data_IF_052210059031
#
_entry.id   IF_052210059031
#
_cell.length_a   1.000
_cell.length_b   1.000
_cell.length_c   1.000
_cell.angle_alpha   90.00
_cell.angle_beta   90.00
_cell.angle_gamma   90.00
#
_symmetry.space_group_name_H-M   'P 1'
#
loop_
_entity.id
_entity.type
_entity.pdbx_description
1 polymer ?
#
# COMPACT_ATOMS: atom_id res chain seq x y z
N UNK A 1 19.51 24.64 -24.13
CA UNK A 1 20.49 23.86 -22.84
C UNK A 1 19.32 22.94 -22.08
N UNK A 2 20.01 21.63 -22.48
CA UNK A 2 19.73 20.67 -21.48
C UNK A 2 20.68 20.65 -19.85
N UNK A 3 19.46 20.90 -18.70
CA UNK A 3 20.17 20.61 -17.32
C UNK A 3 20.44 19.02 -17.67
N UNK A 4 22.11 18.77 -16.88
CA UNK A 4 21.96 17.23 -16.41
C UNK A 4 21.60 17.38 -15.27
N UNK A 5 20.40 16.37 -14.87
CA UNK A 5 19.80 15.86 -13.74
C UNK A 5 20.55 15.22 -13.30
N UNK A 6 21.32 15.65 -12.07
CA UNK A 6 22.25 15.04 -11.42
C UNK A 6 21.62 14.16 -10.49
N UNK A 7 22.35 12.61 -10.73
CA UNK A 7 21.69 12.00 -9.97
C UNK A 7 22.30 12.06 -9.14
N UNK A 8 22.10 12.88 -7.73
CA UNK A 8 22.38 12.85 -6.49
C UNK A 8 20.74 12.11 -5.67
N UNK A 9 20.99 11.05 -6.08
CA UNK A 9 20.73 10.06 -5.43
C UNK A 9 19.94 10.09 -4.05
N UNK A 10 18.78 9.60 -3.92
CA UNK A 10 17.57 9.76 -2.84
C UNK A 10 17.98 9.27 -1.40
N UNK A 11 19.60 9.96 -1.41
CA UNK A 11 20.20 10.19 0.28
C UNK A 11 19.22 10.67 1.00
N UNK A 12 18.08 11.21 0.83
CA UNK A 12 17.67 11.68 1.49
C UNK A 12 15.72 11.43 1.87
N UNK A 13 15.27 11.41 3.01
CA UNK A 13 13.96 11.10 3.42
C UNK A 13 12.46 12.20 2.71
N UNK A 14 11.80 11.98 1.93
CA UNK A 14 11.08 13.40 1.29
C UNK A 14 10.12 13.67 1.94
N UNK A 15 9.82 13.45 3.40
CA UNK A 15 8.58 13.50 4.08
C UNK A 15 9.97 14.52 5.37
N UNK A 16 10.96 14.46 5.76
CA UNK A 16 11.70 15.78 6.36
C UNK A 16 12.42 16.34 5.54
N UNK A 17 12.72 15.88 4.17
CA UNK A 17 14.18 16.50 3.49
C UNK A 17 15.65 16.44 4.03
N UNK A 18 15.71 15.70 5.09
CA UNK A 18 16.65 15.96 6.00
C UNK A 18 17.32 14.33 5.52
N UNK A 19 18.99 14.30 5.08
CA UNK A 19 19.74 13.48 4.63
C UNK A 19 19.52 11.71 5.62
N UNK A 20 19.81 10.54 5.22
CA UNK A 20 19.79 9.54 6.01
C UNK A 20 20.78 9.62 6.80
N UNK A 21 20.62 9.79 7.82
CA UNK A 21 22.44 9.57 8.89
C UNK A 21 22.73 8.09 9.19
N UNK A 22 23.73 7.53 9.51
CA UNK A 22 24.31 6.38 9.63
C UNK A 22 23.57 5.88 10.60
N UNK A 23 22.98 6.34 11.84
CA UNK A 23 22.22 6.11 12.67
C UNK A 23 20.43 6.24 12.66
N UNK A 24 20.37 6.57 11.44
CA UNK A 24 18.83 6.93 11.40
C UNK A 24 18.19 5.26 10.92
N UNK A 25 17.39 5.19 11.95
CA UNK A 25 16.30 4.09 11.51
C UNK A 25 15.46 4.40 9.97
N UNK A 26 15.34 3.45 9.06
CA UNK A 26 15.21 3.31 7.70
C UNK A 26 14.03 2.32 7.63
N UNK A 27 12.77 2.54 7.14
CA UNK A 27 11.86 1.48 6.45
C UNK A 27 11.59 2.34 4.71
N UNK A 28 11.54 0.35 4.93
CA UNK A 28 11.74 0.32 2.99
C UNK A 28 9.93 -0.02 2.83
N UNK A 29 9.18 0.80 1.72
CA UNK A 29 8.64 0.09 1.51
C UNK A 29 7.85 -1.01 0.16
N UNK A 30 7.10 -1.53 0.37
CA UNK A 30 6.72 -2.67 -0.76
C UNK A 30 6.95 -1.81 -2.30
N UNK A 31 6.75 -0.64 -2.28
CA UNK A 31 7.28 0.30 -3.72
C UNK A 31 8.68 0.28 -3.80
N UNK A 32 9.69 -0.04 -2.73
CA UNK A 32 11.20 0.16 -3.13
C UNK A 32 11.24 1.61 -2.97
N UNK A 33 10.94 2.20 -2.24
CA UNK A 33 11.04 3.94 -1.58
C UNK A 33 11.29 3.44 0.26
N UNK A 34 12.43 4.42 0.27
CA UNK A 34 13.15 4.16 1.63
C UNK A 34 12.10 5.75 2.41
N UNK A 35 12.32 5.16 3.63
CA UNK A 35 12.10 7.23 4.40
C UNK A 35 12.63 7.01 6.07
N UNK A 36 12.81 7.33 6.53
CA UNK A 36 13.06 7.15 8.27
C UNK A 36 11.46 6.75 8.96
N UNK A 37 11.48 5.58 9.80
CA UNK A 37 10.75 4.90 10.31
C UNK A 37 9.87 5.67 11.23
N UNK A 38 10.48 7.20 11.74
CA UNK A 38 9.55 8.05 12.10
C UNK A 38 8.58 9.04 11.26
N UNK A 39 9.13 9.17 10.24
CA UNK A 39 8.29 10.26 9.54
C UNK A 39 7.49 9.25 8.29
N UNK A 40 7.71 8.12 8.11
CA UNK A 40 6.53 7.62 7.15
C UNK A 40 5.59 7.06 8.41
N UNK A 41 5.54 6.05 9.99
CA UNK A 41 5.08 5.94 10.85
C UNK A 41 4.39 7.06 10.68
N UNK A 42 4.30 8.17 11.03
CA UNK A 42 4.01 9.33 11.01
C UNK A 42 2.85 10.11 9.85
N UNK A 43 3.86 9.94 8.99
CA UNK A 43 2.71 9.29 7.94
C UNK A 43 1.44 8.90 7.23
N UNK A 44 1.85 7.61 7.59
CA UNK A 44 1.41 6.20 7.90
C UNK A 44 -0.37 6.20 8.47
N UNK A 45 0.00 7.11 9.69
CA UNK A 45 -0.78 7.72 10.56
C UNK A 45 -1.92 8.49 10.22
N UNK A 46 -1.70 8.99 8.76
CA UNK A 46 -3.06 10.03 8.20
C UNK A 46 -3.23 9.71 6.91
N UNK A 47 -2.40 9.02 5.79
CA UNK A 47 -2.37 8.57 5.02
C UNK A 47 -1.60 7.21 4.26
N UNK A 48 -2.15 6.48 4.67
CA UNK A 48 -1.74 4.82 4.26
C UNK A 48 -1.27 4.84 2.26
N UNK A 49 -0.66 5.87 2.01
CA UNK A 49 -0.05 6.05 0.55
C UNK A 49 1.13 6.57 0.96
N UNK A 50 2.49 6.01 -0.44
CA UNK A 50 3.52 6.50 -0.86
C UNK A 50 3.72 7.52 -0.85
N UNK A 51 4.65 8.49 -0.24
CA UNK A 51 4.57 10.08 -1.05
C UNK A 51 5.17 10.22 -2.26
N UNK A 52 5.83 9.51 -2.68
CA UNK A 52 6.82 9.53 -4.46
C UNK A 52 5.67 8.77 -5.26
N UNK A 53 5.28 7.62 -5.16
CA UNK A 53 4.32 6.78 -6.30
C UNK A 53 3.01 6.77 -5.53
N UNK A 54 2.39 7.48 -4.84
CA UNK A 54 1.18 6.92 -4.77
C UNK A 54 0.61 5.59 -4.24
N UNK A 55 1.62 4.71 -4.78
CA UNK A 55 0.89 3.73 -3.66
C UNK A 55 0.57 3.17 -2.37
N UNK A 56 -0.71 2.45 -2.77
CA UNK A 56 -1.39 2.16 -1.39
C UNK A 56 -0.94 1.26 -0.97
N UNK A 57 -0.10 1.32 0.39
CA UNK A 57 0.35 0.30 1.52
C UNK A 57 -1.04 -0.89 1.69
N UNK A 58 -0.20 -1.80 1.96
CA UNK A 58 -1.17 -3.08 2.01
C UNK A 58 -1.16 -2.81 3.61
N UNK A 59 -2.37 -2.82 4.09
CA UNK A 59 -1.98 -2.92 5.50
C UNK A 59 -2.08 -3.84 6.43
N UNK A 60 -1.18 -4.97 7.52
CA UNK A 60 -1.67 -6.21 8.10
C UNK A 60 -2.78 -6.53 8.16
N UNK A 61 -4.02 -6.23 8.23
CA UNK A 61 -4.62 -6.33 9.08
C UNK A 61 -6.04 -7.66 8.32
N UNK A 62 -4.94 -8.28 9.18
CA UNK A 62 -5.59 -9.81 8.81
C UNK A 62 -7.33 -10.20 8.87
N UNK A 63 -8.16 -9.51 10.04
CA UNK A 63 -9.15 -8.92 9.80
C UNK A 63 -9.75 -8.39 9.13
N UNK A 64 -9.03 -7.40 8.20
CA UNK A 64 -9.82 -7.48 7.17
C UNK A 64 -10.00 -8.20 5.80
N UNK A 65 -8.74 -8.75 5.65
CA UNK A 65 -8.48 -10.16 4.59
C UNK A 65 -9.49 -11.04 5.07
N UNK A 66 -10.04 -11.57 5.97
CA UNK A 66 -10.68 -12.86 6.74
C UNK A 66 -12.30 -12.15 5.83
N UNK A 67 -12.83 -10.66 6.25
CA UNK A 67 -13.80 -10.58 5.82
C UNK A 67 -14.41 -10.44 4.56
N UNK A 68 -12.96 -10.28 3.76
CA UNK A 68 -13.20 -9.81 2.31
C UNK A 68 -13.29 -11.51 1.74
N UNK A 69 -12.50 -12.33 1.98
CA UNK A 69 -12.45 -13.74 2.01
C UNK A 69 -13.94 -14.25 2.19
N UNK A 70 -14.46 -13.82 3.15
CA UNK A 70 -15.53 -14.36 3.86
C UNK A 70 -16.81 -13.75 2.73
N UNK A 71 -16.98 -12.53 2.52
CA UNK A 71 -17.87 -11.53 1.90
C UNK A 71 -17.89 -12.35 0.20
N UNK A 72 -16.63 -12.74 -0.26
CA UNK A 72 -16.33 -13.75 -1.43
C UNK A 72 -16.88 -14.82 -1.60
N UNK A 73 -16.96 -15.57 -0.77
CA UNK A 73 -17.62 -16.56 -0.45
C UNK A 73 -19.22 -16.75 -0.47
N UNK A 74 -19.73 -15.91 0.28
CA UNK A 74 -20.85 -15.45 0.34
C UNK A 74 -21.46 -15.04 -0.88
N UNK A 75 -20.77 -14.52 -1.89
CA UNK A 75 -21.31 -13.85 -3.33
C UNK A 75 -21.33 -15.05 -4.04
N UNK A 76 -20.27 -16.20 -4.03
CA UNK A 76 -20.14 -17.28 -4.78
C UNK A 76 -20.85 -18.26 -4.28
N UNK A 77 -21.70 -18.40 -3.50
CA UNK A 77 -22.95 -18.96 -2.57
C UNK A 77 -23.87 -18.38 -3.19
N UNK A 78 -24.07 -16.67 -3.18
CA UNK A 78 -25.62 -16.45 -3.70
C UNK A 78 -25.42 -16.53 -5.13
N UNK A 79 -24.57 -16.33 -6.12
CA UNK A 79 -24.36 -16.47 -7.09
C UNK A 79 -24.60 -18.00 -7.88
N UNK A 80 -24.45 -19.33 -7.25
CA UNK A 80 -24.72 -20.34 -7.61
C UNK A 80 -25.80 -20.72 -6.91
N UNK A 81 -26.68 -20.01 -6.41
CA UNK A 81 -28.16 -20.46 -5.74
C UNK A 81 -28.99 -19.70 -7.14
N UNK A 82 -28.43 -18.34 -7.55
CA UNK A 82 -29.45 -17.53 -8.74
C UNK A 82 -29.05 -18.75 -9.90
N UNK A 83 -27.91 -19.19 -10.25
CA UNK A 83 -28.15 -19.85 -11.43
C UNK A 83 -29.07 -20.92 -11.11
N UNK A 84 -28.64 -21.71 -10.71
CA UNK A 84 -29.78 -23.03 -9.79
C UNK A 84 -31.23 -22.60 -10.27
N UNK A 85 -31.50 -21.33 -9.66
CA UNK A 85 -32.88 -20.88 -9.79
C UNK A 85 -33.64 -20.54 -10.95
N UNK A 86 -32.74 -19.97 -11.89
CA UNK A 86 -33.34 -19.40 -13.55
C UNK A 86 -32.96 -21.41 -14.19
N UNK A 87 -32.29 -22.20 -13.69
CA UNK A 87 -32.09 -23.36 -14.69
C UNK A 87 -33.86 -24.45 -14.08
N UNK A 88 -34.21 -24.32 -12.89
CA UNK A 88 -35.08 -25.15 -12.72
C UNK A 88 -36.55 -24.54 -12.65
N UNK A 89 -36.75 -23.14 -12.91
CA UNK A 89 -38.04 -22.51 -13.13
C UNK A 89 -38.14 -22.02 -14.32
N UNK A 90 -36.96 -22.48 -15.46
CA UNK A 90 -37.10 -22.34 -17.30
C UNK A 90 -38.17 -23.32 -17.70
#
# INVERSE_FOLDING_TARGET
MPLPASPAQAIECAICKAPYEDKAELYELPCDHVFHTICIGAWLERTSQCPLCRHQLPTDDEAFEEQQREEQRQRESAAMIERMHSTMFG
#
